data_IF_755397969438
#
_entry.id   IF_755397969438
#
_cell.length_a   1.000
_cell.length_b   1.000
_cell.length_c   1.000
_cell.angle_alpha   90.00
_cell.angle_beta   90.00
_cell.angle_gamma   90.00
#
_symmetry.space_group_name_H-M   'P 1'
#
loop_
_entity.id
_entity.type
_entity.pdbx_description
1 polymer ?
#
# COMPACT_ATOMS: atom_id res chain seq x y z
N UNK A 1 -0.11 27.73 17.80
CA UNK A 1 -1.49 27.67 16.58
C UNK A 1 -0.13 26.41 15.64
N UNK A 2 -1.06 25.35 15.26
CA UNK A 2 -0.58 24.34 14.23
C UNK A 2 -1.30 24.62 13.24
N UNK A 3 -0.54 24.98 12.22
CA UNK A 3 -1.34 25.20 11.22
C UNK A 3 -1.55 23.78 10.36
N UNK A 4 -3.05 23.41 10.02
CA UNK A 4 -3.97 22.78 9.47
C UNK A 4 -2.59 21.77 8.21
N UNK A 5 -2.59 20.91 8.81
CA UNK A 5 -1.20 19.85 8.19
C UNK A 5 -2.91 19.04 7.00
N UNK A 6 -2.25 19.14 5.96
CA UNK A 6 -3.37 18.52 5.08
C UNK A 6 -3.33 16.61 5.39
N UNK A 7 -4.22 16.49 5.92
CA UNK A 7 -5.40 14.88 6.41
C UNK A 7 -5.10 13.64 5.27
N UNK A 8 -5.52 14.17 4.05
CA UNK A 8 -5.65 13.89 3.06
C UNK A 8 -4.37 13.51 1.79
N UNK A 9 -3.49 12.58 1.42
CA UNK A 9 -2.71 12.23 0.39
C UNK A 9 -3.41 12.09 -1.15
N UNK A 10 -3.47 13.08 -2.09
CA UNK A 10 -3.56 13.84 -3.35
C UNK A 10 -2.82 12.93 -4.39
N UNK A 11 -2.68 12.92 -5.26
CA UNK A 11 -2.88 12.31 -6.79
C UNK A 11 -0.87 12.96 -6.56
N UNK A 12 -0.79 13.90 -6.30
CA UNK A 12 0.91 14.58 -6.49
C UNK A 12 1.32 13.64 -5.13
N UNK A 13 1.13 13.60 -3.81
CA UNK A 13 1.36 12.96 -2.73
C UNK A 13 2.23 11.40 -3.31
N UNK A 14 0.70 10.80 -3.54
CA UNK A 14 0.68 9.45 -3.96
C UNK A 14 1.73 9.23 -5.29
N UNK A 15 2.03 9.85 -6.18
CA UNK A 15 2.66 9.67 -7.12
C UNK A 15 4.16 9.93 -6.67
N UNK A 16 4.44 10.56 -5.83
CA UNK A 16 5.97 11.30 -5.55
C UNK A 16 6.05 9.50 -4.51
N UNK A 17 5.35 9.30 -3.71
CA UNK A 17 5.84 7.82 -2.72
C UNK A 17 5.98 7.02 -4.04
N UNK A 18 5.40 6.81 -4.79
CA UNK A 18 5.95 5.43 -5.81
C UNK A 18 7.56 6.08 -7.02
N UNK A 19 7.40 7.07 -6.94
CA UNK A 19 8.68 7.47 -7.61
C UNK A 19 10.18 7.42 -6.21
N UNK A 20 9.31 7.31 -5.33
CA UNK A 20 10.37 7.86 -4.27
C UNK A 20 10.44 5.42 -3.94
N UNK A 21 9.99 5.01 -4.34
CA UNK A 21 9.85 3.71 -4.30
C UNK A 21 10.62 3.19 -5.37
N UNK A 22 10.64 3.48 -6.62
CA UNK A 22 11.34 3.37 -7.91
C UNK A 22 12.79 3.74 -7.90
N UNK A 23 13.03 4.82 -7.33
CA UNK A 23 14.14 5.36 -7.07
C UNK A 23 15.19 4.02 -5.91
N UNK A 24 14.47 3.88 -5.30
CA UNK A 24 14.84 3.27 -3.72
C UNK A 24 15.16 1.60 -4.43
N UNK A 25 14.38 0.88 -5.53
CA UNK A 25 14.13 -0.43 -6.08
C UNK A 25 15.14 -0.10 -7.11
N UNK A 26 15.26 0.34 -7.91
CA UNK A 26 15.81 0.43 -9.17
C UNK A 26 15.17 -0.10 -10.17
N UNK A 27 14.19 -0.12 -10.08
CA UNK A 27 13.54 -1.49 -10.94
C UNK A 27 12.46 -0.80 -11.41
N UNK A 28 11.57 -1.68 -12.71
CA UNK A 28 10.15 -1.25 -13.36
C UNK A 28 9.12 -1.70 -11.87
N UNK A 29 8.23 -0.98 -11.73
CA UNK A 29 7.37 -1.60 -10.68
C UNK A 29 5.88 -1.86 -11.33
N UNK A 30 5.54 -3.55 -11.00
CA UNK A 30 4.01 -3.50 -11.20
C UNK A 30 2.97 -3.33 -10.04
N UNK A 31 2.61 -1.57 -10.21
CA UNK A 31 1.36 -1.45 -9.11
C UNK A 31 0.39 -2.10 -9.36
N UNK A 32 -0.61 -2.82 -8.50
CA UNK A 32 -1.78 -3.39 -8.08
C UNK A 32 -2.71 -2.49 -7.47
N UNK A 33 -3.78 -1.93 -7.35
CA UNK A 33 -4.12 -0.93 -6.41
C UNK A 33 -6.03 -1.43 -6.87
N UNK A 34 -6.84 -0.61 -5.56
CA UNK A 34 -8.27 0.09 -6.05
C UNK A 34 -8.43 0.85 -6.82
N UNK A 35 -10.07 1.05 -6.30
CA UNK A 35 -10.44 1.81 -7.72
C UNK A 35 -10.86 3.38 -7.17
N UNK A 36 -9.90 3.90 -5.81
CA UNK A 36 -10.49 5.20 -5.32
C UNK A 36 -10.58 5.93 -6.17
N UNK A 37 -11.58 7.33 -6.15
CA UNK A 37 -11.62 7.90 -6.70
C UNK A 37 -10.10 8.53 -7.45
N UNK A 38 -9.73 9.07 -6.42
CA UNK A 38 -8.00 9.69 -6.64
C UNK A 38 -7.07 8.58 -7.28
N UNK A 39 -7.29 7.48 -7.54
CA UNK A 39 -5.82 6.72 -8.41
C UNK A 39 -7.01 6.41 -9.74
N UNK A 40 -7.84 6.56 -10.07
CA UNK A 40 -9.01 6.35 -11.23
C UNK A 40 -8.50 7.78 -12.42
N UNK A 41 -8.72 8.98 -11.37
CA UNK A 41 -8.81 10.49 -11.93
C UNK A 41 -7.87 10.64 -12.84
N UNK A 42 -8.02 11.70 -14.11
CA UNK A 42 -7.71 11.73 -15.44
C UNK A 42 -6.14 12.70 -14.30
N UNK A 43 -5.97 13.15 -13.81
CA UNK A 43 -5.03 13.44 -13.47
C UNK A 43 -3.77 12.82 -13.05
N UNK A 44 -4.24 11.94 -12.03
CA UNK A 44 -3.34 10.26 -11.70
C UNK A 44 -3.03 9.59 -13.51
N UNK A 45 -4.03 9.24 -14.13
CA UNK A 45 -3.65 8.77 -15.46
C UNK A 45 -2.30 9.70 -16.15
N UNK A 46 -2.34 10.84 -16.51
CA UNK A 46 -1.32 11.77 -17.64
C UNK A 46 0.05 11.45 -16.26
N UNK A 47 -0.39 11.23 -14.38
CA UNK A 47 0.76 11.17 -13.63
C UNK A 47 1.98 9.56 -14.17
N UNK A 48 0.78 8.69 -14.42
CA UNK A 48 0.79 7.32 -14.58
C UNK A 48 1.31 7.36 -16.12
N UNK A 49 1.18 7.88 -16.85
CA UNK A 49 1.71 7.92 -18.49
C UNK A 49 2.58 8.57 -18.77
N UNK A 50 3.03 9.53 -18.09
CA UNK A 50 4.67 9.79 -18.06
C UNK A 50 5.88 9.17 -17.57
N UNK A 51 5.41 7.80 -17.06
CA UNK A 51 6.67 7.06 -16.08
C UNK A 51 6.34 5.18 -16.87
N UNK A 52 6.91 5.88 -18.43
CA UNK A 52 7.38 3.99 -18.57
C UNK A 52 7.95 2.75 -17.81
N UNK A 53 8.40 3.01 -16.61
CA UNK A 53 8.54 1.89 -15.87
C UNK A 53 7.61 1.94 -14.99
N UNK A 54 6.73 2.39 -15.03
CA UNK A 54 5.47 2.01 -13.85
C UNK A 54 4.34 1.40 -14.78
N UNK A 55 3.68 0.11 -14.36
CA UNK A 55 2.57 -0.61 -14.81
C UNK A 55 1.85 -0.76 -13.91
N UNK A 56 0.06 -0.29 -14.56
CA UNK A 56 -0.66 -0.26 -13.33
C UNK A 56 -1.70 -1.39 -13.92
N UNK A 57 -2.20 -2.00 -12.44
CA UNK A 57 -3.16 -2.96 -12.89
C UNK A 57 -4.23 -2.31 -11.66
N UNK A 58 -5.33 -2.54 -12.07
CA UNK A 58 -6.62 -1.85 -11.33
C UNK A 58 -7.62 -3.31 -10.94
N UNK A 59 -7.55 -3.45 -9.26
CA UNK A 59 -8.68 -4.69 -8.81
C UNK A 59 -10.18 -3.83 -10.20
N UNK A 60 -10.98 -5.47 -9.80
CA UNK A 60 -12.32 -5.24 -9.73
C UNK A 60 -13.19 -3.98 -8.81
N UNK A 61 -14.27 -3.47 -9.42
CA UNK A 61 -15.07 -2.61 -8.06
C UNK A 61 -15.30 -3.82 -7.22
N UNK A 62 -14.76 -3.27 -5.94
CA UNK A 62 -15.63 -4.16 -4.54
C UNK A 62 -15.58 -5.24 -4.16
N UNK A 63 -13.91 -5.59 -4.81
CA UNK A 63 -13.35 -6.52 -4.53
C UNK A 63 -12.05 -6.58 -3.58
N UNK A 64 -12.65 -6.47 -2.45
CA UNK A 64 -11.61 -6.11 -1.10
C UNK A 64 -10.69 -7.62 -0.58
N UNK A 65 -11.45 -8.82 -1.07
CA UNK A 65 -10.53 -10.03 -0.88
C UNK A 65 -9.45 -9.97 -1.51
N UNK A 66 -9.46 -9.82 -2.65
CA UNK A 66 -8.28 -9.53 -4.12
C UNK A 66 -6.90 -8.58 -3.70
N UNK A 67 -7.55 -7.43 -2.63
CA UNK A 67 -6.42 -6.59 -1.91
C UNK A 67 -5.40 -7.08 -1.02
N UNK A 68 -4.43 -7.43 -1.20
CA UNK A 68 -3.36 -7.69 -0.01
C UNK A 68 -3.50 -7.06 1.16
N UNK A 69 -3.45 -5.78 0.85
CA UNK A 69 -3.48 -4.28 2.07
C UNK A 69 -4.13 -4.98 2.76
N UNK A 70 -5.71 -5.45 2.63
CA UNK A 70 -7.17 -5.55 3.73
C UNK A 70 -5.77 -6.56 4.70
N UNK A 71 -5.59 -7.66 4.00
CA UNK A 71 -4.83 -8.58 5.01
C UNK A 71 -3.63 -7.52 5.55
N UNK A 72 -3.13 -7.02 5.62
CA UNK A 72 -2.19 -6.11 6.28
C UNK A 72 -3.23 -5.16 7.16
N UNK A 73 -4.10 -4.67 6.81
CA UNK A 73 -5.04 -3.83 7.93
C UNK A 73 -5.54 -4.99 9.02
N UNK A 74 -6.01 -5.90 8.70
CA UNK A 74 -6.53 -6.70 9.70
C UNK A 74 -5.59 -6.82 10.56
N UNK A 75 -4.49 -7.44 10.13
CA UNK A 75 -3.54 -7.91 10.72
C UNK A 75 -3.17 -7.29 12.02
N UNK A 76 -2.83 -5.80 11.69
CA UNK A 76 -2.71 -4.39 12.29
C UNK A 76 -3.81 -4.41 13.08
N UNK A 77 -5.12 -4.51 12.75
CA UNK A 77 -5.48 -4.20 13.86
C UNK A 77 -6.00 -4.86 14.84
N UNK A 78 -6.03 -6.71 14.42
CA UNK A 78 -6.03 -7.51 15.30
C UNK A 78 -5.24 -7.76 16.55
N UNK A 79 -3.85 -7.25 15.96
CA UNK A 79 -2.61 -6.90 16.95
C UNK A 79 -2.74 -5.95 17.92
N UNK A 80 -3.72 -5.29 17.67
CA UNK A 80 -3.90 -3.72 18.60
C UNK A 80 -5.59 -4.21 19.01
N UNK A 81 -6.20 -5.34 19.12
CA UNK A 81 -7.38 -5.23 19.80
C UNK A 81 -7.59 -5.18 21.25
N UNK A 82 -6.74 -5.81 21.92
CA UNK A 82 -6.68 -6.26 23.16
C UNK A 82 -5.88 -5.16 23.95
N UNK A 83 -5.73 -3.49 23.44
CA UNK A 83 -4.77 -2.65 23.86
C UNK A 83 -5.42 -1.21 24.49
N UNK A 84 -6.17 -0.99 25.63
CA UNK A 84 -7.06 0.15 25.93
C UNK A 84 -5.55 1.47 25.53
N UNK A 85 -5.53 1.85 24.30
CA UNK A 85 -5.29 3.26 23.80
C UNK A 85 -5.77 4.35 24.45
N UNK A 86 -5.54 5.10 25.05
CA UNK A 86 -6.24 6.40 25.74
C UNK A 86 -5.91 7.49 24.96
N UNK A 87 -5.19 7.68 23.89
CA UNK A 87 -4.12 8.91 23.15
C UNK A 87 -3.81 8.61 21.60
N UNK A 88 -4.23 9.71 20.90
CA UNK A 88 -4.65 9.22 19.44
C UNK A 88 -2.96 9.24 19.04
N UNK A 89 -2.18 10.15 19.45
CA UNK A 89 -0.52 10.23 19.45
C UNK A 89 0.11 8.76 19.70
N UNK A 90 0.14 7.86 20.80
CA UNK A 90 0.35 6.77 21.11
C UNK A 90 -0.43 5.46 20.20
N UNK A 91 -1.72 5.40 19.73
CA UNK A 91 -2.16 5.04 18.87
C UNK A 91 -1.63 4.66 17.43
N UNK A 92 -0.68 6.40 16.82
CA UNK A 92 -0.10 6.08 15.72
C UNK A 92 1.20 5.72 16.03
N UNK A 93 1.59 6.02 16.93
CA UNK A 93 3.19 4.95 17.40
C UNK A 93 3.16 3.78 17.16
N UNK A 94 1.95 3.03 18.14
CA UNK A 94 1.56 1.67 18.15
C UNK A 94 1.89 1.17 16.81
N UNK A 95 0.75 1.84 15.84
CA UNK A 95 0.23 1.25 14.27
C UNK A 95 1.68 1.71 13.44
N UNK A 96 2.28 2.59 13.41
CA UNK A 96 3.45 2.35 12.90
C UNK A 96 4.55 1.51 13.16
N UNK A 97 4.92 1.07 14.74
CA UNK A 97 5.63 0.41 15.31
C UNK A 97 5.06 -0.97 14.48
N UNK A 98 3.91 -1.11 15.12
CA UNK A 98 3.39 -2.90 13.84
C UNK A 98 4.01 -2.83 12.76
N UNK A 99 3.73 -2.18 11.77
CA UNK A 99 3.96 -1.80 10.38
C UNK A 99 5.34 -2.19 10.13
N UNK A 100 6.20 -1.36 10.75
CA UNK A 100 7.82 -1.41 10.42
C UNK A 100 8.07 -2.61 10.88
N UNK A 101 7.62 -3.80 12.30
CA UNK A 101 8.24 -5.49 12.48
C UNK A 101 7.69 -5.92 11.34
N UNK A 102 6.40 -5.51 10.65
CA UNK A 102 6.06 -6.55 9.36
C UNK A 102 6.90 -6.38 7.79
N UNK A 103 7.44 -5.22 7.95
CA UNK A 103 7.91 -5.31 6.89
C UNK A 103 9.47 -5.82 7.18
N UNK A 104 9.76 -6.72 8.19
CA UNK A 104 11.18 -7.25 8.50
C UNK A 104 10.37 -9.05 8.27
N UNK A 105 9.52 -9.14 7.51
CA UNK A 105 8.76 -10.45 8.07
C UNK A 105 8.31 -10.61 6.68
N UNK A 106 9.32 -11.00 5.82
CA UNK A 106 8.87 -11.50 4.22
C UNK A 106 7.39 -12.72 4.14
N UNK A 107 7.69 -13.82 4.97
CA UNK A 107 6.92 -15.00 4.99
C UNK A 107 5.61 -14.77 5.25
N UNK A 108 5.49 -13.63 6.18
CA UNK A 108 3.78 -12.78 6.58
C UNK A 108 3.22 -11.86 5.20
N UNK A 109 4.06 -11.50 4.64
CA UNK A 109 3.72 -10.74 4.08
C UNK A 109 3.29 -11.46 2.24
N UNK A 110 3.93 -12.59 2.28
CA UNK A 110 4.13 -13.45 0.81
C UNK A 110 2.52 -14.15 1.51
N UNK A 111 2.04 -14.47 2.75
CA UNK A 111 1.17 -15.20 2.82
C UNK A 111 -0.19 -14.16 2.52
N UNK A 112 -0.01 -13.00 2.78
CA UNK A 112 -0.92 -11.97 2.61
C UNK A 112 -1.24 -11.76 1.31
N UNK A 113 -0.37 -12.31 0.16
CA UNK A 113 -0.27 -12.06 -1.64
C UNK A 113 -1.04 -13.70 -1.40
N UNK A 114 -0.37 -14.74 -1.12
CA UNK A 114 -0.85 -15.55 -1.13
C UNK A 114 -2.75 -16.27 -1.45
N UNK A 115 -2.73 -15.25 -0.30
CA UNK A 115 -4.13 -15.28 0.53
C UNK A 115 -5.36 -14.06 -0.89
N UNK A 116 -4.81 -13.78 -1.61
CA UNK A 116 -5.30 -13.11 -2.49
C UNK A 116 -5.60 -14.14 -3.69
N UNK A 117 -5.16 -15.05 -3.80
CA UNK A 117 -5.25 -15.85 -5.07
C UNK A 117 -4.64 -15.63 -6.06
N UNK A 118 -3.78 -14.60 -5.85
CA UNK A 118 -2.41 -13.88 -7.03
C UNK A 118 -1.25 -13.75 -6.52
N UNK A 119 -0.99 -15.35 -6.13
CA UNK A 119 0.59 -15.38 -6.09
C UNK A 119 1.64 -15.22 -6.86
N UNK A 120 2.75 -14.94 -6.49
CA UNK A 120 3.87 -14.22 -7.68
C UNK A 120 4.28 -15.93 -7.69
N UNK A 121 4.11 -16.59 -9.09
CA UNK A 121 5.03 -17.19 -10.04
C UNK A 121 6.48 -16.90 -9.90
N UNK A 122 6.98 -17.80 -9.23
CA UNK A 122 8.67 -17.68 -9.59
C UNK A 122 8.97 -17.78 -11.36
N UNK A 123 9.06 -17.15 -12.13
CA UNK A 123 9.30 -17.50 -13.14
C UNK A 123 10.21 -18.76 -13.27
N UNK A 124 10.11 -19.90 -14.06
CA UNK A 124 11.10 -20.87 -13.87
C UNK A 124 12.33 -20.43 -14.67
N UNK A 125 13.58 -20.29 -13.99
CA UNK A 125 14.76 -19.91 -14.53
C UNK A 125 14.94 -20.50 -16.18
N UNK A 126 15.31 -19.80 -17.14
CA UNK A 126 15.24 -20.53 -18.38
C UNK A 126 16.44 -21.51 -18.75
#
# INVERSE_FOLDING_TARGET
MAKGVRRSMGERDFIALVDGVHQLVKAPIVLVRDRLNTHVSHAMRELVAERAWLTVFLLPAYSPDLSPVEWVRAHVKHSLANLAVMALDRLEALVRHRLKRLQYRPDTLDGFIAGTGLALDTPASP
#
